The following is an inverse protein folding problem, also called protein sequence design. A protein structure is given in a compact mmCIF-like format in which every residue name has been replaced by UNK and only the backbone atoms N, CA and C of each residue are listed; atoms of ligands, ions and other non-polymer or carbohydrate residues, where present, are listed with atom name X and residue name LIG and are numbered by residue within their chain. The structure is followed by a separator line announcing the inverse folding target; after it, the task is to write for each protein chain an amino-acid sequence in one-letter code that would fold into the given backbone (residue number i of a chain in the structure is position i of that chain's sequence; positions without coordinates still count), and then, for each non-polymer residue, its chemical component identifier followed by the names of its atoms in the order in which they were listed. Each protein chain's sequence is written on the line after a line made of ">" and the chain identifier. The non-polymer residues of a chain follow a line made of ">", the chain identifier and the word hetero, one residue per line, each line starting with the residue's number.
data_IF_267152598005
#
_entry.id   IF_267152598005
#
_cell.length_a   1.000
_cell.length_b   1.000
_cell.length_c   1.000
_cell.angle_alpha   90.00
_cell.angle_beta   90.00
_cell.angle_gamma   90.00
#
_symmetry.space_group_name_H-M   'P 1'
#
loop_
_entity.id
_entity.type
_entity.pdbx_description
1 polymer ?
#
# COMPACT_ATOMS: atom_id res chain seq x y z
N UNK A 1 9.02 -6.93 -11.93
CA UNK A 1 8.72 -5.13 -12.72
C UNK A 1 9.99 -3.91 -12.54
N UNK A 2 10.49 -4.05 -11.76
CA UNK A 2 11.76 -3.02 -12.31
C UNK A 2 12.68 -3.21 -13.64
N UNK A 3 12.88 -4.48 -13.98
CA UNK A 3 13.57 -4.92 -15.02
C UNK A 3 11.86 -4.26 -16.33
N UNK A 4 11.11 -4.53 -15.93
CA UNK A 4 10.17 -3.94 -17.06
C UNK A 4 9.64 -2.48 -16.92
N UNK A 5 10.20 -1.74 -16.05
CA UNK A 5 10.22 -0.60 -15.81
C UNK A 5 11.38 0.38 -17.08
N UNK A 6 12.48 -0.66 -16.45
CA UNK A 6 13.87 -0.15 -17.58
C UNK A 6 13.57 -0.38 -18.86
N UNK A 7 12.93 -1.79 -19.51
CA UNK A 7 12.45 -1.72 -20.44
C UNK A 7 11.47 -0.76 -21.39
N UNK A 8 10.95 -0.09 -20.44
CA UNK A 8 9.62 0.86 -21.07
C UNK A 8 10.20 2.38 -21.03
N UNK A 9 11.57 2.55 -20.49
CA UNK A 9 12.39 3.97 -20.31
C UNK A 9 11.55 4.32 -18.95
N UNK A 10 10.71 3.81 -18.25
CA UNK A 10 10.50 4.37 -16.08
C UNK A 10 11.73 4.07 -15.51
N UNK A 11 11.30 4.83 -14.40
CA UNK A 11 12.78 4.61 -13.40
C UNK A 11 12.34 3.86 -12.54
N UNK A 12 12.97 2.79 -12.42
CA UNK A 12 12.72 1.48 -11.82
C UNK A 12 12.86 1.31 -10.56
N UNK A 13 13.39 2.71 -9.73
CA UNK A 13 13.68 3.14 -8.41
C UNK A 13 12.03 3.75 -8.05
N UNK A 14 11.12 4.77 -8.91
CA UNK A 14 10.07 5.28 -8.83
C UNK A 14 8.94 4.09 -8.75
N UNK A 15 8.68 3.04 -8.33
CA UNK A 15 7.33 2.26 -9.12
C UNK A 15 6.51 2.39 -7.43
N UNK A 16 5.34 2.94 -7.79
CA UNK A 16 4.40 2.91 -6.83
C UNK A 16 2.99 1.94 -7.48
N UNK A 17 2.42 1.44 -6.68
CA UNK A 17 1.69 0.57 -6.82
C UNK A 17 -0.05 1.25 -5.89
N UNK A 18 -0.63 1.22 -6.65
CA UNK A 18 -2.36 1.56 -6.70
C UNK A 18 -2.97 0.65 -5.96
N UNK A 19 -3.44 0.71 -4.64
CA UNK A 19 -4.46 -0.75 -4.34
C UNK A 19 -5.64 -0.07 -3.73
N UNK A 20 -6.82 -0.56 -4.49
CA UNK A 20 -8.04 -0.07 -4.47
C UNK A 20 -8.66 -0.72 -3.38
N UNK A 21 -9.20 0.30 -2.15
CA UNK A 21 -9.64 0.07 -0.89
C UNK A 21 -9.17 -1.56 -0.08
N UNK A 22 -7.53 -1.22 0.03
CA UNK A 22 -6.75 -1.93 0.04
C UNK A 22 -6.61 -2.01 1.76
N UNK A 23 -7.07 -0.45 2.09
CA UNK A 23 -6.48 -0.26 3.70
C UNK A 23 -7.51 -1.06 5.00
N UNK A 24 -8.36 -1.68 4.48
CA UNK A 24 -9.28 -2.56 5.28
C UNK A 24 -8.46 -4.63 5.04
N UNK A 25 -7.39 -4.45 4.24
CA UNK A 25 -7.31 -5.93 3.95
C UNK A 25 -5.76 -6.07 3.67
N UNK A 26 -5.26 -5.06 3.62
CA UNK A 26 -3.55 -4.93 3.85
C UNK A 26 -2.88 -5.31 5.36
N UNK A 27 -1.52 -6.28 4.89
CA UNK A 27 -0.95 -6.65 6.38
C UNK A 27 0.77 -6.62 6.11
N UNK A 28 1.51 -6.96 6.74
CA UNK A 28 2.89 -6.83 6.37
C UNK A 28 3.38 -7.62 5.53
N UNK A 29 2.83 -9.15 5.84
CA UNK A 29 3.31 -10.06 5.01
C UNK A 29 3.37 -9.54 3.23
N UNK A 30 1.68 -9.09 2.75
CA UNK A 30 1.35 -8.91 1.80
C UNK A 30 2.62 -7.02 1.60
N UNK A 31 2.28 -6.33 2.09
CA UNK A 31 2.93 -5.36 1.64
C UNK A 31 4.55 -6.18 1.19
N UNK A 32 5.01 -6.61 2.49
CA UNK A 32 6.45 -6.92 2.03
C UNK A 32 6.41 -7.68 0.64
N UNK A 33 5.47 -8.48 0.33
CA UNK A 33 5.63 -9.52 -1.08
C UNK A 33 5.46 -8.23 -2.07
N UNK A 34 5.16 -7.23 -1.86
CA UNK A 34 4.78 -6.47 -2.95
C UNK A 34 6.55 -5.34 -2.94
N UNK A 35 7.16 -5.25 -2.00
CA UNK A 35 8.16 -4.71 -1.77
C UNK A 35 9.50 -5.62 -2.63
N UNK A 36 9.38 -7.31 -2.68
CA UNK A 36 9.85 -8.04 -2.72
C UNK A 36 9.85 -8.04 -4.83
N UNK A 37 8.61 -7.85 -5.40
CA UNK A 37 8.17 -8.02 -6.69
C UNK A 37 8.87 -5.92 -7.46
N UNK A 38 9.34 -5.56 -6.37
CA UNK A 38 9.73 -4.34 -6.81
C UNK A 38 9.23 -2.93 -6.28
N UNK A 39 8.16 -3.00 -5.73
CA UNK A 39 7.32 -2.00 -5.55
C UNK A 39 8.22 -1.02 -4.32
N UNK A 40 7.93 0.57 -5.04
CA UNK A 40 8.87 1.34 -3.65
C UNK A 40 7.77 2.40 -2.75
N UNK A 41 7.06 2.36 -3.32
CA UNK A 41 5.56 3.03 -2.53
C UNK A 41 4.38 2.39 -2.71
N UNK A 42 3.78 1.88 -1.57
CA UNK A 42 2.22 1.56 -2.21
C UNK A 42 1.00 2.52 -1.23
N UNK A 43 0.34 3.18 -2.19
CA UNK A 43 -0.72 3.99 -2.08
C UNK A 43 -1.78 2.81 -2.06
N UNK A 44 -2.25 3.28 -0.86
CA UNK A 44 -3.56 2.41 -0.27
C UNK A 44 -4.85 3.65 -0.11
N UNK A 45 -5.78 2.99 -1.19
CA UNK A 45 -7.12 3.69 -1.40
C UNK A 45 -8.55 3.42 -0.20
N UNK A 46 -9.09 3.92 1.28
CA UNK A 46 -9.89 3.53 1.77
C UNK A 46 -11.28 3.31 1.13
N UNK A 47 -11.99 2.74 1.53
CA UNK A 47 -13.45 2.69 0.71
C UNK A 47 -14.16 4.13 1.82
N UNK A 48 -15.17 4.28 0.54
CA UNK A 48 -15.74 5.45 1.18
C UNK A 48 -16.64 5.57 2.32
N UNK A 49 -16.04 6.52 3.38
CA UNK A 49 -17.11 6.31 4.54
C UNK A 49 -17.17 8.14 4.83
N UNK A 50 -18.53 8.51 5.23
CA UNK A 50 -19.08 9.40 5.85
C UNK A 50 -18.65 9.67 7.04
N UNK A 51 -18.68 9.12 7.66
CA UNK A 51 -17.78 8.59 9.18
C UNK A 51 -16.49 8.95 9.29
N UNK A 52 -16.22 10.05 9.94
CA UNK A 52 -14.74 10.17 10.69
C UNK A 52 -14.00 9.70 11.46
N UNK A 53 -14.89 9.33 12.68
CA UNK A 53 -14.84 8.16 13.39
C UNK A 53 -14.10 6.91 12.86
N UNK A 54 -15.16 6.60 12.28
CA UNK A 54 -15.00 5.03 11.42
C UNK A 54 -14.02 5.22 10.14
N UNK A 55 -13.43 6.22 9.76
CA UNK A 55 -12.25 6.33 8.91
C UNK A 55 -11.04 6.61 9.94
N UNK A 56 -11.05 6.96 11.01
CA UNK A 56 -9.20 7.08 11.64
C UNK A 56 -9.65 5.55 12.14
N UNK A 57 -10.66 4.36 12.60
CA UNK A 57 -10.37 3.47 13.78
C UNK A 57 -9.94 2.51 12.57
N UNK A 58 -10.26 2.39 11.12
CA UNK A 58 -9.91 1.77 10.18
C UNK A 58 -8.53 2.19 9.49
N UNK A 59 -7.91 3.29 9.67
CA UNK A 59 -6.64 3.76 9.34
C UNK A 59 -5.81 3.31 10.56
N UNK A 60 -6.44 3.30 11.89
CA UNK A 60 -5.49 2.98 13.01
C UNK A 60 -5.47 1.34 12.48
N UNK A 61 -6.35 0.43 12.74
CA UNK A 61 -6.26 -1.09 12.42
C UNK A 61 -5.06 -0.81 10.76
N UNK A 62 -5.37 -0.28 10.17
CA UNK A 62 -4.59 -0.92 9.19
C UNK A 62 -2.86 0.22 9.87
N UNK A 63 -2.65 0.51 10.26
CA UNK A 63 -1.43 1.12 10.69
C UNK A 63 -0.83 -0.31 11.69
N UNK A 64 -1.94 -0.40 12.97
CA UNK A 64 -1.39 -1.58 13.04
C UNK A 64 -1.35 -3.25 12.64
N UNK A 65 -2.05 -3.36 11.42
CA UNK A 65 -1.66 -5.33 10.84
C UNK A 65 -0.11 -4.44 9.94
N UNK A 66 0.02 -3.07 9.58
CA UNK A 66 1.39 -2.76 8.81
C UNK A 66 2.34 -2.84 10.03
N UNK A 67 2.13 -2.95 10.99
CA UNK A 67 3.15 -3.04 12.50
C UNK A 67 4.29 -1.30 12.63
N UNK A 68 3.35 -0.37 11.79
CA UNK A 68 3.99 0.97 11.78
C UNK A 68 3.51 1.47 13.16
N UNK A 69 2.87 0.91 13.84
CA UNK A 69 2.81 2.01 15.78
C UNK A 69 2.43 0.54 16.44
N UNK A 70 3.32 0.99 17.36
CA UNK A 70 2.87 0.02 18.53
C UNK A 70 1.75 0.54 19.55
#
# INVERSE_FOLDING_TARGET
>A
MREEASAAGRDPAALEVSLGHSVTKIDAERAAGLVDQGADRLVLAMPPTADLEAAKDALSACAQRLSLVS
#
